data_IF_974233860143
#
_entry.id   IF_974233860143
#
_cell.length_a   1.000
_cell.length_b   1.000
_cell.length_c   1.000
_cell.angle_alpha   90.00
_cell.angle_beta   90.00
_cell.angle_gamma   90.00
#
_symmetry.space_group_name_H-M   'P 1'
#
loop_
_entity.id
_entity.type
_entity.pdbx_description
1 polymer ?
#
# COMPACT_ATOMS: atom_id res chain seq x y z
N UNK A 1 24.17 -5.40 -10.05
CA UNK A 1 23.04 -5.92 -9.83
C UNK A 1 22.78 -3.94 -8.79
N UNK A 2 23.20 -4.39 -7.92
CA UNK A 2 23.02 -2.68 -7.09
C UNK A 2 22.90 -1.80 -7.54
N UNK A 3 24.31 -1.68 -8.29
CA UNK A 3 24.91 -0.24 -8.46
C UNK A 3 23.43 -0.09 -9.90
N UNK A 4 23.13 -0.87 -10.69
CA UNK A 4 22.43 -0.53 -11.60
C UNK A 4 21.09 -0.28 -11.13
N UNK A 5 20.21 -1.05 -10.10
CA UNK A 5 18.94 -0.72 -9.56
C UNK A 5 18.61 0.49 -9.23
N UNK A 6 20.03 0.47 -8.34
CA UNK A 6 20.19 2.27 -7.33
C UNK A 6 20.61 3.64 -8.33
N UNK A 7 20.80 3.15 -9.56
CA UNK A 7 20.61 4.17 -10.74
C UNK A 7 19.40 4.32 -11.41
N UNK A 8 18.62 3.38 -11.09
CA UNK A 8 17.31 3.78 -11.63
C UNK A 8 16.19 3.65 -10.53
N UNK A 9 16.70 4.13 -9.81
CA UNK A 9 15.92 4.99 -8.23
C UNK A 9 14.43 5.76 -8.99
N UNK A 10 14.83 6.90 -9.74
CA UNK A 10 13.47 7.41 -10.27
C UNK A 10 12.71 6.78 -10.77
N UNK A 11 12.83 5.88 -12.13
CA UNK A 11 11.73 5.24 -12.45
C UNK A 11 11.17 4.13 -11.07
N UNK A 12 12.20 3.67 -10.55
CA UNK A 12 11.61 2.68 -9.50
C UNK A 12 10.27 3.83 -8.30
N UNK A 13 10.43 4.88 -8.15
CA UNK A 13 9.60 5.72 -7.84
C UNK A 13 8.42 5.80 -8.76
N UNK A 14 8.85 6.15 -9.39
CA UNK A 14 7.80 6.56 -10.93
C UNK A 14 6.48 5.10 -10.77
N UNK A 15 7.21 3.73 -11.34
CA UNK A 15 6.73 2.85 -11.30
C UNK A 15 5.70 2.41 -9.66
N UNK A 16 6.45 2.43 -8.10
CA UNK A 16 5.82 2.09 -7.74
C UNK A 16 4.74 2.84 -6.92
N UNK A 17 4.83 4.51 -7.34
CA UNK A 17 3.45 5.79 -7.25
C UNK A 17 2.40 5.28 -8.32
N UNK A 18 2.69 5.20 -9.29
CA UNK A 18 1.61 4.12 -10.01
C UNK A 18 1.30 2.90 -9.71
N UNK A 19 1.88 2.19 -9.42
CA UNK A 19 0.97 0.91 -9.23
C UNK A 19 0.08 1.38 -7.89
N UNK A 20 0.45 2.52 -7.15
CA UNK A 20 -0.92 2.80 -5.67
C UNK A 20 -1.99 3.35 -6.39
N UNK A 21 -1.71 4.01 -6.85
CA UNK A 21 -2.88 4.77 -8.03
C UNK A 21 -3.74 4.43 -8.55
N UNK A 22 -3.12 3.13 -9.42
CA UNK A 22 -4.10 2.17 -9.95
C UNK A 22 -4.36 1.11 -9.59
N UNK A 23 -4.18 0.81 -7.98
CA UNK A 23 -5.11 0.55 -6.81
C UNK A 23 -5.79 1.08 -6.31
N UNK A 24 -5.33 1.99 -6.25
CA UNK A 24 -6.49 3.27 -5.57
C UNK A 24 -7.79 3.41 -6.47
N UNK A 25 -7.58 3.58 -7.67
CA UNK A 25 -8.61 3.81 -9.26
C UNK A 25 -9.32 2.50 -9.17
N UNK A 26 -8.86 1.18 -8.85
CA UNK A 26 -9.46 -0.32 -9.00
C UNK A 26 -10.48 -0.11 -7.46
N UNK A 27 -10.19 0.42 -6.44
CA UNK A 27 -10.65 0.33 -5.51
C UNK A 27 -11.86 0.91 -5.29
N UNK A 28 -11.77 2.32 -5.76
CA UNK A 28 -12.87 3.45 -6.14
C UNK A 28 -13.98 2.05 -7.08
N UNK A 29 -13.65 1.54 -7.77
CA UNK A 29 -14.14 0.96 -9.41
C UNK A 29 -15.14 0.09 -8.20
N UNK A 30 -14.56 -0.77 -7.48
CA UNK A 30 -14.72 -1.84 -6.47
C UNK A 30 -15.60 -1.13 -5.65
N UNK A 31 -15.97 0.00 -4.95
CA UNK A 31 -16.41 0.52 -3.86
C UNK A 31 -17.62 1.56 -4.61
N UNK A 32 -18.09 1.28 -6.02
CA UNK A 32 -19.16 1.59 -6.21
C UNK A 32 -20.64 0.47 -5.82
N UNK A 33 -19.97 -0.74 -5.93
CA UNK A 33 -20.84 -1.56 -5.71
C UNK A 33 -21.64 -1.54 -3.76
N UNK A 34 -22.45 -2.25 -3.83
CA UNK A 34 -23.10 -1.74 -2.64
C UNK A 34 -22.44 -2.75 -1.66
N UNK A 35 -22.27 -3.79 -1.37
CA UNK A 35 -21.26 -4.49 -0.58
C UNK A 35 -20.05 -3.28 0.00
N UNK A 36 -19.21 -3.74 -0.98
CA UNK A 36 -18.06 -2.73 -1.35
C UNK A 36 -18.72 -1.36 -0.66
N UNK A 37 -19.09 -0.18 -0.77
CA UNK A 37 -19.21 0.38 -0.34
C UNK A 37 -19.34 0.46 1.40
N UNK A 38 -20.67 -0.78 1.58
CA UNK A 38 -20.39 -0.69 2.86
C UNK A 38 -19.61 -1.25 3.53
N UNK A 39 -18.43 -2.40 3.12
CA UNK A 39 -17.22 -2.46 3.63
C UNK A 39 -16.04 -1.34 3.68
N UNK A 40 -16.22 0.17 3.26
CA UNK A 40 -15.56 0.97 3.08
C UNK A 40 -14.04 0.68 2.28
N UNK A 41 -14.23 0.17 1.03
CA UNK A 41 -13.16 -0.07 -0.12
C UNK A 41 -13.04 1.22 -0.48
N UNK A 42 -13.78 2.06 -0.56
CA UNK A 42 -13.06 3.63 -0.82
C UNK A 42 -12.20 4.27 0.03
N UNK A 43 -11.75 3.82 1.53
CA UNK A 43 -10.46 3.79 2.21
C UNK A 43 -9.02 3.69 1.83
N UNK A 44 -9.07 2.36 1.00
CA UNK A 44 -8.16 1.62 0.64
C UNK A 44 -8.13 2.17 -1.18
N UNK A 45 -8.83 3.10 -1.74
CA UNK A 45 -9.08 3.87 -2.84
C UNK A 45 -7.82 5.17 -2.54
N UNK A 46 -8.62 5.49 -1.49
CA UNK A 46 -7.78 7.21 -0.41
C UNK A 46 -6.22 6.89 -0.24
N UNK A 47 -6.15 5.29 0.24
CA UNK A 47 -4.78 5.16 0.64
C UNK A 47 -3.72 5.18 -0.82
N UNK A 48 -4.43 4.32 -1.61
CA UNK A 48 -3.79 4.06 -2.86
C UNK A 48 -3.53 5.59 -3.54
N UNK A 49 -4.18 6.13 -3.54
CA UNK A 49 -4.02 7.78 -4.63
C UNK A 49 -3.18 8.86 -3.87
N UNK A 50 -3.37 8.83 -2.33
CA UNK A 50 -2.53 9.45 -1.65
C UNK A 50 -1.04 9.18 -1.43
N UNK A 51 -1.11 7.80 -1.44
CA UNK A 51 0.32 7.01 -0.81
C UNK A 51 1.36 7.01 -2.40
N UNK A 52 0.61 6.68 -3.59
CA UNK A 52 1.42 6.60 -4.76
C UNK A 52 1.58 8.54 -4.99
N UNK A 53 0.90 9.19 -4.56
CA UNK A 53 1.46 10.89 -4.39
C UNK A 53 2.36 11.16 -3.75
N UNK A 54 2.61 10.41 -2.70
CA UNK A 54 3.76 10.77 -1.96
C UNK A 54 4.71 10.01 -2.27
N UNK A 55 4.61 8.99 -3.14
CA UNK A 55 5.68 8.62 -3.49
C UNK A 55 6.72 9.09 -5.06
N UNK A 56 5.69 10.13 -6.00
CA UNK A 56 5.95 11.17 -6.81
C UNK A 56 6.78 12.21 -6.20
N UNK A 57 6.24 12.87 -4.54
CA UNK A 57 6.69 13.67 -4.42
C UNK A 57 8.37 13.19 -3.66
N UNK A 58 8.35 12.28 -3.08
CA UNK A 58 9.97 11.49 -3.08
C UNK A 58 11.02 11.13 -4.26
N UNK A 59 9.99 10.99 -5.48
CA UNK A 59 10.67 10.96 -6.82
C UNK A 59 11.07 12.54 -7.13
N UNK A 60 10.15 13.41 -6.62
CA UNK A 60 10.44 15.08 -6.79
C UNK A 60 11.63 15.26 -6.20
N UNK A 61 11.82 15.06 -5.23
CA UNK A 61 13.24 15.08 -3.87
C UNK A 61 14.42 14.54 -4.58
N UNK A 62 14.23 13.89 -5.64
CA UNK A 62 15.36 13.15 -6.42
C UNK A 62 16.18 13.92 -7.65
N UNK A 63 15.39 14.85 -8.17
CA UNK A 63 15.37 15.82 -8.47
C UNK A 63 15.66 17.34 -8.66
N UNK A 64 14.97 17.98 -7.30
CA UNK A 64 15.14 19.37 -6.64
C UNK A 64 15.34 19.21 -5.11
N UNK A 65 15.91 20.18 -5.09
CA UNK A 65 16.34 20.52 -3.49
C UNK A 65 15.25 19.84 -2.38
N UNK A 66 15.50 19.11 -1.48
CA UNK A 66 14.96 18.50 -0.21
C UNK A 66 14.99 19.38 0.74
N UNK A 67 14.76 20.43 0.62
CA UNK A 67 14.22 21.32 1.70
C UNK A 67 13.66 20.87 2.96
N UNK A 68 13.84 21.49 4.12
CA UNK A 68 13.15 20.83 5.49
C UNK A 68 11.65 21.25 5.69
N UNK A 69 10.84 22.02 4.52
CA UNK A 69 9.72 21.79 4.60
C UNK A 69 9.40 21.02 3.45
N UNK A 70 9.63 20.55 2.36
CA UNK A 70 9.29 19.24 1.28
C UNK A 70 9.61 18.15 2.12
N UNK A 71 10.49 17.95 2.90
CA UNK A 71 10.56 16.87 3.51
C UNK A 71 9.37 16.55 5.03
N UNK A 72 9.07 17.73 5.21
CA UNK A 72 7.84 17.89 6.51
C UNK A 72 6.41 17.38 5.55
N UNK A 73 5.89 18.19 4.15
CA UNK A 73 5.06 18.04 3.39
C UNK A 73 5.24 16.38 2.65
N UNK A 74 6.21 15.90 2.10
CA UNK A 74 6.10 14.32 1.86
C UNK A 74 5.97 13.51 2.97
N UNK A 75 6.57 13.59 4.60
CA UNK A 75 6.35 12.97 5.62
C UNK A 75 4.78 13.33 5.91
N UNK A 76 3.83 14.27 5.90
CA UNK A 76 2.59 14.45 6.14
C UNK A 76 1.52 14.03 4.75
N UNK A 77 2.04 14.26 4.06
CA UNK A 77 1.53 13.17 2.52
C UNK A 77 1.54 11.45 2.70
N UNK A 78 2.48 11.07 3.11
CA UNK A 78 2.60 9.53 3.78
C UNK A 78 1.74 9.11 4.90
N UNK A 79 1.77 9.97 5.86
CA UNK A 79 1.05 9.83 7.33
C UNK A 79 -0.24 9.72 6.97
N UNK A 80 -0.64 10.76 6.19
CA UNK A 80 -2.25 11.15 5.61
C UNK A 80 -2.83 9.68 4.92
N UNK A 81 -1.74 9.19 3.99
CA UNK A 81 -1.75 8.26 3.51
C UNK A 81 -2.38 6.50 4.31
N UNK A 82 -1.43 6.54 5.44
CA UNK A 82 -1.48 5.52 6.38
C UNK A 82 -2.81 5.20 7.20
N UNK A 83 -3.07 6.79 7.36
CA UNK A 83 -4.53 7.12 8.14
C UNK A 83 -5.52 6.46 7.41
N UNK A 84 -5.80 6.61 6.13
CA UNK A 84 -6.91 5.66 5.19
C UNK A 84 -6.66 4.07 5.81
N UNK A 85 -5.77 3.79 5.34
CA UNK A 85 -5.16 2.33 5.41
C UNK A 85 -5.75 1.87 7.17
N UNK A 86 -5.29 2.29 7.81
CA UNK A 86 -5.38 2.43 9.23
C UNK A 86 -7.16 2.28 9.76
N UNK A 87 -7.83 3.49 9.21
CA UNK A 87 -8.51 3.68 9.32
C UNK A 87 -9.96 2.47 8.70
N UNK A 88 -9.12 1.91 7.34
CA UNK A 88 -9.94 0.50 6.75
C UNK A 88 -10.04 -0.42 7.89
N UNK A 89 -8.65 -0.54 8.19
CA UNK A 89 -8.61 -2.20 9.26
C UNK A 89 -9.28 -2.13 10.14
N UNK A 90 -9.57 -0.73 10.65
CA UNK A 90 -10.09 -0.40 11.79
C UNK A 90 -11.81 -1.10 11.87
N UNK A 91 -12.28 -0.19 11.22
CA UNK A 91 -13.52 -0.33 10.06
C UNK A 91 -14.03 -1.43 10.06
N UNK A 92 -13.31 -2.39 9.38
CA UNK A 92 -13.33 -4.09 8.78
C UNK A 92 -13.09 -4.61 10.49
N UNK A 93 -12.03 -4.62 11.74
CA UNK A 93 -12.22 -5.44 12.20
C UNK A 93 -13.35 -4.71 13.04
N UNK A 94 -14.26 -3.89 13.49
CA UNK A 94 -15.38 -3.15 14.13
C UNK A 94 -16.56 -4.50 13.73
N UNK A 95 -16.50 -3.98 12.21
CA UNK A 95 -17.71 -4.88 11.64
C UNK A 95 -17.56 -6.23 11.90
N UNK A 96 -16.30 -7.08 12.36
CA UNK A 96 -16.20 -8.15 12.44
C UNK A 96 -16.74 -8.97 13.53
N UNK A 97 -16.93 -7.91 15.31
CA UNK A 97 -17.14 -7.69 16.19
C UNK A 97 -15.96 -7.58 17.02
N UNK A 98 -14.58 -6.83 16.44
CA UNK A 98 -14.01 -6.19 17.46
C UNK A 98 -13.79 -4.88 17.98
N UNK A 99 -13.86 -4.67 19.32
CA UNK A 99 -14.09 -3.52 20.47
C UNK A 99 -12.94 -2.67 20.40
N UNK A 100 -13.01 -1.59 19.21
CA UNK A 100 -11.56 -1.17 19.03
C UNK A 100 -12.19 0.38 19.49
N UNK A 101 -11.15 1.33 19.89
CA UNK A 101 -11.49 2.54 20.07
C UNK A 101 -12.35 3.51 18.86
N UNK A 102 -12.73 4.53 19.50
CA UNK A 102 -13.18 5.63 17.95
C UNK A 102 -11.59 6.25 17.72
N UNK A 103 -12.86 7.21 16.75
CA UNK A 103 -11.12 8.01 15.88
C UNK A 103 -10.41 8.65 16.67
N UNK A 104 -11.00 9.17 17.99
CA UNK A 104 -9.83 9.99 18.57
C UNK A 104 -8.25 9.00 19.65
N UNK A 105 -8.56 7.91 18.67
CA UNK A 105 -7.16 7.15 19.13
C UNK A 105 -6.33 7.81 18.19
N UNK A 106 -6.33 8.51 16.86
CA UNK A 106 -5.67 8.77 15.59
C UNK A 106 -5.00 10.33 16.17
N UNK A 107 -5.39 10.51 17.02
CA UNK A 107 -4.86 11.88 18.08
C UNK A 107 -3.65 11.85 18.42
N UNK A 108 -3.12 11.15 19.43
CA UNK A 108 -2.09 10.41 20.05
C UNK A 108 -1.12 10.10 19.29
N UNK A 109 -1.38 9.54 18.26
CA UNK A 109 -0.19 8.66 17.43
C UNK A 109 0.14 10.21 16.14
N UNK A 110 -1.03 10.93 15.71
CA UNK A 110 -0.44 12.15 15.20
C UNK A 110 0.35 13.01 15.76
N UNK A 111 0.18 13.33 16.75
CA UNK A 111 0.65 14.59 17.83
C UNK A 111 1.85 14.02 18.32
N UNK A 112 2.30 12.68 18.17
CA UNK A 112 3.35 12.03 18.61
C UNK A 112 3.75 12.16 16.98
N UNK A 113 3.64 11.81 16.19
CA UNK A 113 4.56 12.05 14.92
C UNK A 113 5.11 13.30 14.57
N UNK A 114 3.99 14.39 14.85
CA UNK A 114 4.55 15.81 14.34
C UNK A 114 6.05 15.93 15.89
N UNK A 115 5.56 15.94 16.86
CA UNK A 115 6.55 15.94 18.31
C UNK A 115 7.77 15.31 17.50
N UNK A 116 7.97 14.28 17.07
CA UNK A 116 9.05 13.37 17.02
C UNK A 116 9.55 14.34 15.79
N UNK A 117 8.71 14.87 14.66
CA UNK A 117 9.36 15.63 13.40
C UNK A 117 9.76 16.97 13.52
N UNK A 118 9.84 17.76 14.86
CA UNK A 118 9.96 19.00 15.43
C UNK A 118 10.98 18.68 16.50
N UNK A 119 11.30 17.79 17.12
CA UNK A 119 12.18 17.23 17.73
C UNK A 119 13.80 16.38 17.34
N UNK A 120 13.06 15.49 16.47
CA UNK A 120 14.53 14.42 15.63
C UNK A 120 13.95 14.71 14.56
N UNK A 121 13.54 15.34 14.09
CA UNK A 121 13.91 15.66 12.31
C UNK A 121 12.68 15.15 11.67
N UNK A 122 13.02 14.99 10.54
CA UNK A 122 10.95 14.21 9.91
C UNK A 122 11.54 12.83 9.24
N UNK A 123 12.96 12.65 9.27
CA UNK A 123 13.53 11.27 9.11
C UNK A 123 12.64 10.22 10.35
N UNK A 124 12.92 10.78 11.50
CA UNK A 124 12.42 9.84 12.67
C UNK A 124 10.94 9.78 12.93
N UNK A 125 10.25 10.99 12.27
CA UNK A 125 8.84 11.47 12.01
C UNK A 125 8.51 10.50 10.86
N UNK A 126 8.79 10.21 9.80
CA UNK A 126 8.80 9.46 8.75
C UNK A 126 8.67 7.84 8.78
N UNK A 127 9.81 7.40 9.91
CA UNK A 127 10.02 5.79 10.42
C UNK A 127 8.94 6.32 12.01
N UNK A 128 8.48 6.46 12.26
CA UNK A 128 7.76 6.42 13.74
C UNK A 128 6.17 6.73 12.97
N UNK A 129 5.98 7.28 12.07
CA UNK A 129 4.34 6.97 10.60
C UNK A 129 4.37 5.90 10.19
N UNK A 130 5.55 5.43 9.81
CA UNK A 130 6.05 4.00 9.18
C UNK A 130 5.30 2.80 10.30
N UNK A 131 5.93 2.93 11.12
CA UNK A 131 5.52 1.98 12.56
C UNK A 131 4.05 2.02 12.96
N UNK A 132 4.01 3.07 13.51
CA UNK A 132 2.66 3.65 14.19
C UNK A 132 1.12 3.06 13.43
N UNK A 133 1.45 3.78 12.46
CA UNK A 133 0.34 3.40 10.96
C UNK A 133 0.48 2.50 10.13
N UNK A 134 1.68 3.09 9.36
CA UNK A 134 1.54 1.62 8.01
C UNK A 134 1.80 0.38 8.59
N UNK A 135 2.68 -0.12 9.25
CA UNK A 135 2.85 -1.27 9.77
C UNK A 135 1.43 -2.23 10.37
N UNK A 136 0.88 -1.15 11.48
CA UNK A 136 -0.33 -1.52 11.93
C UNK A 136 -1.61 -1.49 11.24
N UNK A 137 -1.43 -0.69 10.24
CA UNK A 137 -2.59 -0.63 9.28
C UNK A 137 -2.39 -1.62 8.19
N UNK A 138 -1.25 -1.78 7.08
CA UNK A 138 -1.24 -3.04 6.74
C UNK A 138 -1.84 -4.06 6.94
N UNK A 139 -0.73 -4.69 8.86
CA UNK A 139 -1.22 -5.85 9.01
C UNK A 139 -2.79 -6.29 9.24
N UNK A 140 -3.25 -5.02 10.12
CA UNK A 140 -4.89 -5.37 10.30
C UNK A 140 -5.43 -5.13 9.20
N UNK A 141 -5.14 -4.54 7.71
CA UNK A 141 -5.66 -5.28 6.91
C UNK A 141 -5.71 -6.43 6.16
N UNK A 142 -4.17 -7.46 6.25
CA UNK A 142 -3.98 -8.33 5.88
C UNK A 142 -5.00 -9.56 6.85
N UNK A 143 -4.88 -9.24 8.21
CA UNK A 143 -5.48 -9.73 9.08
C UNK A 143 -7.26 -10.21 8.76
N UNK A 144 -7.85 -8.77 8.86
CA UNK A 144 -9.42 -8.46 8.27
C UNK A 144 -10.14 -9.18 7.53
N UNK A 145 -9.07 -9.41 5.75
CA UNK A 145 -9.01 -9.69 4.80
C UNK A 145 -9.68 -11.69 5.17
N UNK A 146 -7.92 -11.61 5.61
CA UNK A 146 -7.81 -13.03 5.96
C UNK A 146 -9.01 -13.60 6.96
N UNK A 147 -10.18 -13.10 7.61
CA UNK A 147 -10.71 -13.61 8.51
C UNK A 147 -12.14 -13.29 7.66
N UNK A 148 -12.56 -12.72 6.71
CA UNK A 148 -13.52 -12.21 6.02
C UNK A 148 -13.40 -13.04 4.88
N UNK A 149 -12.38 -13.60 4.47
CA UNK A 149 -12.13 -14.37 3.44
C UNK A 149 -13.03 -16.14 3.69
N UNK A 150 -12.83 -16.26 5.25
CA UNK A 150 -13.58 -17.40 5.49
C UNK A 150 -15.44 -17.56 5.47
N UNK A 151 -15.80 -16.06 5.01
CA UNK A 151 -16.98 -16.05 4.35
C UNK A 151 -17.69 -15.97 3.55
N UNK A 152 -16.49 -16.15 2.82
CA UNK A 152 -16.76 -16.44 0.88
C UNK A 152 -16.81 -17.86 0.41
N UNK A 153 -17.19 -17.28 -0.91
CA UNK A 153 -17.37 -18.71 -1.77
C UNK A 153 -16.19 -19.16 -2.45
N UNK A 154 -15.63 -20.16 -2.56
CA UNK A 154 -14.96 -21.11 -2.60
C UNK A 154 -13.89 -20.29 -3.41
N UNK A 155 -14.90 -19.45 -5.23
CA UNK A 155 -14.58 -18.74 -6.20
C UNK A 155 -13.66 -17.90 -6.47
N UNK A 156 -14.10 -17.23 -4.59
CA UNK A 156 -13.47 -15.66 -4.59
C UNK A 156 -12.52 -15.67 -3.22
N UNK A 157 -12.60 -16.75 -2.26
CA UNK A 157 -11.56 -17.10 -1.46
C UNK A 157 -10.04 -16.38 -2.08
N UNK A 158 -9.50 -17.11 -2.45
CA UNK A 158 -8.07 -17.54 -3.16
C UNK A 158 -7.42 -15.83 -3.49
N UNK A 159 -8.37 -14.87 -3.91
CA UNK A 159 -7.98 -14.01 -4.37
C UNK A 159 -8.04 -13.14 -3.28
N UNK A 160 -9.08 -12.92 -2.45
CA UNK A 160 -9.09 -11.71 -1.27
C UNK A 160 -7.90 -12.64 -0.39
N UNK A 161 -7.60 -14.10 -0.10
CA UNK A 161 -6.52 -14.16 0.35
C UNK A 161 -4.97 -13.92 0.40
N UNK A 162 -4.69 -13.72 -1.65
CA UNK A 162 -3.96 -13.06 -2.20
C UNK A 162 -3.41 -11.92 -1.86
N UNK A 163 -4.58 -11.30 -1.80
CA UNK A 163 -4.62 -9.55 -1.44
C UNK A 163 -4.65 -9.94 -0.04
N UNK A 164 -4.80 -10.74 0.94
CA UNK A 164 -4.46 -10.21 2.26
C UNK A 164 -3.28 -10.20 2.36
N UNK A 165 -2.14 -11.78 1.93
CA UNK A 165 -1.29 -11.59 2.20
C UNK A 165 0.10 -10.94 1.40
N UNK A 166 -0.46 -9.89 -0.06
CA UNK A 166 0.28 -8.81 -0.19
C UNK A 166 0.33 -7.58 0.42
N UNK A 167 -1.02 -7.27 1.39
CA UNK A 167 -1.04 -6.65 2.72
C UNK A 167 -0.11 -6.54 3.42
N UNK A 168 0.02 -7.82 4.11
CA UNK A 168 1.21 -8.02 4.95
C UNK A 168 2.66 -8.08 4.69
N UNK A 169 2.53 -8.56 3.39
CA UNK A 169 4.07 -8.47 3.04
C UNK A 169 4.76 -6.53 2.68
N UNK A 170 3.66 -6.16 2.06
CA UNK A 170 3.55 -4.32 1.91
C UNK A 170 4.41 -4.32 3.42
N UNK A 171 2.93 -4.61 4.60
CA UNK A 171 3.36 -3.93 5.60
C UNK A 171 4.40 -4.23 6.46
N UNK A 172 5.55 -5.47 6.39
CA UNK A 172 6.84 -5.56 6.32
C UNK A 172 7.58 -4.67 5.44
N UNK A 173 7.63 -4.60 4.10
CA UNK A 173 8.48 -4.10 3.47
C UNK A 173 7.92 -2.29 3.48
N UNK A 174 7.04 -1.57 3.69
CA UNK A 174 7.02 -0.42 3.61
C UNK A 174 6.93 0.74 4.86
N UNK A 175 6.37 -0.70 6.38
CA UNK A 175 6.29 -0.68 7.60
C UNK A 175 7.23 -0.70 8.51
N UNK A 176 7.87 -1.93 8.09
CA UNK A 176 8.76 -2.46 8.98
C UNK A 176 10.47 -2.06 8.41
N UNK A 177 10.31 -2.23 7.19
CA UNK A 177 12.31 -1.91 7.04
C UNK A 177 11.89 -0.51 6.21
N UNK A 178 12.19 0.33 7.03
CA UNK A 178 12.38 1.81 6.86
C UNK A 178 13.34 2.48 6.77
N UNK A 179 13.35 3.91 6.64
CA UNK A 179 14.62 4.64 6.22
C UNK A 179 15.33 4.34 7.70
N UNK A 180 17.06 4.47 7.69
CA UNK A 180 18.34 4.48 8.70
C UNK A 180 17.91 5.39 9.54
N UNK A 181 17.90 4.84 10.40
CA UNK A 181 17.46 5.79 12.15
C UNK A 181 18.18 4.56 13.20
N UNK A 182 18.58 6.03 14.38
CA UNK A 182 19.79 5.81 15.49
C UNK A 182 18.79 4.79 16.69
N UNK A 183 17.67 4.17 16.36
CA UNK A 183 17.05 4.01 17.49
C UNK A 183 16.41 1.86 16.65
N UNK A 184 16.03 1.06 17.65
CA UNK A 184 15.67 0.09 17.27
C UNK A 184 14.10 0.07 16.88
N UNK A 185 13.78 -0.62 15.72
CA UNK A 185 14.43 -1.40 14.67
C UNK A 185 14.87 -0.67 13.70
N UNK A 186 14.88 0.29 13.66
CA UNK A 186 15.61 1.40 12.38
C UNK A 186 16.76 1.56 11.95
N UNK A 187 17.53 0.87 13.58
CA UNK A 187 19.01 0.92 13.62
C UNK A 187 19.62 -0.35 12.94
N UNK A 188 18.83 -1.35 12.91
CA UNK A 188 19.21 -3.55 12.32
C UNK A 188 18.41 -3.53 10.67
N UNK A 189 17.07 -3.12 10.94
CA UNK A 189 16.19 -3.32 9.69
C UNK A 189 15.49 -2.16 9.25
N UNK A 190 16.56 -1.73 8.57
CA UNK A 190 16.54 -0.80 7.27
C UNK A 190 17.06 -0.64 5.87
N UNK A 191 16.53 0.02 4.96
CA UNK A 191 16.78 -0.05 3.67
C UNK A 191 17.97 -0.01 2.89
N UNK A 192 18.98 0.65 3.83
CA UNK A 192 20.56 0.43 3.56
C UNK A 192 21.15 -1.16 3.98
N UNK A 193 20.51 -1.42 5.11
CA UNK A 193 20.74 -3.25 5.52
C UNK A 193 19.81 -3.98 4.19
N UNK A 194 18.89 -4.14 4.10
CA UNK A 194 17.56 -4.65 2.94
C UNK A 194 18.92 -4.45 1.64
N UNK A 195 19.18 -3.45 0.99
CA UNK A 195 19.87 -2.96 -0.11
C UNK A 195 21.76 -3.90 0.17
N UNK A 196 22.44 -4.03 1.37
CA UNK A 196 23.34 -4.93 1.05
C UNK A 196 23.21 -6.35 1.01
N UNK A 197 22.18 -6.66 1.85
CA UNK A 197 21.48 -8.31 1.81
C UNK A 197 21.12 -8.64 0.83
N UNK A 198 20.34 -7.96 -0.08
CA UNK A 198 19.35 -8.86 -1.10
C UNK A 198 19.94 -8.09 -2.65
N UNK A 199 20.57 -6.87 -2.55
CA UNK A 199 20.91 -6.42 -3.99
C UNK A 199 19.95 -5.32 -4.22
N UNK A 200 18.82 -5.61 -4.20
CA UNK A 200 17.69 -4.60 -4.50
C UNK A 200 16.91 -3.60 -3.77
N UNK A 201 16.53 -2.33 -4.09
CA UNK A 201 16.02 -1.50 -3.35
C UNK A 201 14.80 -2.06 -2.67
N UNK A 202 14.43 -1.81 -1.85
CA UNK A 202 12.89 -2.21 -1.06
C UNK A 202 11.98 -1.18 -1.53
N UNK A 203 12.08 -0.53 -2.51
CA UNK A 203 11.57 0.69 -2.92
C UNK A 203 10.46 -0.49 -3.76
N UNK A 204 11.20 -1.32 -5.04
CA UNK A 204 10.88 -1.90 -5.84
C UNK A 204 10.44 -3.20 -5.58
N UNK A 205 10.60 -3.54 -4.34
CA UNK A 205 9.86 -4.98 -4.12
C UNK A 205 8.53 -4.31 -3.41
N UNK A 206 8.32 -2.52 -2.93
CA UNK A 206 6.59 -2.25 -2.46
C UNK A 206 6.05 -1.86 -3.59
N UNK A 207 6.78 -1.62 -5.02
CA UNK A 207 5.88 -1.32 -6.20
C UNK A 207 5.76 -2.49 -6.73
N UNK A 208 6.16 -3.79 -6.69
CA UNK A 208 5.38 -4.93 -7.05
C UNK A 208 4.63 -5.39 -6.09
N UNK A 209 4.59 -5.31 -4.98
CA UNK A 209 3.69 -5.54 -3.85
C UNK A 209 2.62 -4.47 -4.30
N UNK A 210 2.57 -3.61 -4.66
CA UNK A 210 1.22 -2.63 -4.75
C UNK A 210 0.89 -2.89 -6.29
N UNK A 211 1.41 -3.53 -7.09
CA UNK A 211 0.76 -4.08 -8.58
C UNK A 211 0.08 -4.80 -8.24
N UNK A 212 0.99 -5.44 -7.69
CA UNK A 212 -0.01 -7.73 -7.42
C UNK A 212 -0.85 -6.96 -6.24
N UNK A 213 -1.38 -6.08 -5.66
CA UNK A 213 -2.51 -5.81 -5.03
C UNK A 213 -3.74 -4.96 -5.85
N UNK A 214 -2.98 -3.84 -7.32
CA UNK A 214 -3.75 -3.61 -8.18
C UNK A 214 -4.10 -4.30 -8.89
N UNK A 215 -3.67 -5.54 -9.24
CA UNK A 215 -3.99 -6.97 -10.68
C UNK A 215 -4.90 -7.72 -9.77
N UNK A 216 -4.63 -8.20 -8.45
CA UNK A 216 -5.68 -9.15 -7.33
C UNK A 216 -7.16 -8.31 -7.10
N UNK A 217 -6.92 -7.20 -6.53
CA UNK A 217 -8.54 -6.67 -6.42
C UNK A 217 -9.39 -5.90 -7.97
N UNK A 218 -8.20 -5.37 -9.22
CA UNK A 218 -9.31 -5.90 -10.52
C UNK A 218 -9.59 -7.25 -10.71
N UNK A 219 -8.92 -8.25 -10.51
CA UNK A 219 -9.54 -9.44 -10.84
C UNK A 219 -10.76 -9.71 -9.79
N UNK A 220 -11.03 -9.55 -8.85
CA UNK A 220 -11.86 -9.66 -7.73
C UNK A 220 -13.49 -8.51 -8.10
N UNK A 221 -12.59 -7.10 -8.75
CA UNK A 221 -13.87 -6.20 -9.62
C UNK A 221 -14.32 -6.92 -10.88
N UNK A 222 -13.78 -7.32 -11.84
CA UNK A 222 -14.12 -8.45 -13.24
C UNK A 222 -15.03 -9.50 -12.63
N UNK A 223 -14.42 -10.32 -11.90
CA UNK A 223 -15.62 -11.33 -11.39
C UNK A 223 -17.10 -11.16 -10.56
N UNK A 224 -17.06 -9.74 -9.83
CA UNK A 224 -18.63 -9.06 -9.39
C UNK A 224 -19.06 -8.97 -10.55
N UNK A 225 -18.51 -7.97 -11.31
CA UNK A 225 -19.15 -7.86 -12.45
C UNK A 225 -19.83 -8.75 -13.70
N UNK A 226 -19.20 -9.59 -13.75
CA UNK A 226 -19.23 -10.19 -14.37
C UNK A 226 -20.81 -11.55 -13.90
N UNK A 227 -20.76 -11.67 -12.54
CA UNK A 227 -22.05 -12.25 -11.36
C UNK A 227 -23.15 -11.33 -11.92
N UNK A 228 -22.64 -9.74 -11.93
CA UNK A 228 -23.96 -8.82 -12.08
C UNK A 228 -24.51 -8.97 -13.59
N UNK A 229 -23.85 -8.99 -14.40
CA UNK A 229 -23.84 -8.52 -15.89
C UNK A 229 -24.52 -10.00 -16.73
N UNK A 230 -24.52 -11.00 -16.37
CA UNK A 230 -25.08 -12.54 -16.61
C UNK A 230 -24.45 -12.79 -17.82
N UNK A 231 -23.13 -12.41 -18.23
CA UNK A 231 -22.62 -12.46 -19.73
C UNK A 231 -21.03 -13.50 -19.52
N UNK A 232 -21.71 -14.62 -20.72
CA UNK A 232 -20.41 -15.63 -20.79
C UNK A 232 -19.48 -14.99 -21.59
N UNK A 233 -19.65 -13.85 -22.46
CA UNK A 233 -18.52 -13.34 -23.36
C UNK A 233 -17.71 -12.23 -22.27
N UNK A 234 -17.90 -11.68 -21.59
CA UNK A 234 -17.30 -10.27 -20.66
C UNK A 234 -16.79 -11.58 -19.81
N UNK A 235 -16.50 -12.46 -18.95
CA UNK A 235 -15.73 -13.22 -18.04
C UNK A 235 -13.95 -13.71 -19.23
N UNK A 236 -14.49 -14.16 -20.71
CA UNK A 236 -13.63 -13.83 -21.55
C UNK A 236 -12.95 -13.15 -22.03
N UNK A 237 -12.89 -12.15 -22.30
CA UNK A 237 -12.33 -10.77 -22.54
C UNK A 237 -11.78 -10.31 -21.26
N UNK A 238 -12.11 -10.26 -20.08
CA UNK A 238 -11.46 -9.55 -19.08
C UNK A 238 -10.33 -11.00 -18.63
N UNK A 239 -10.36 -12.22 -19.22
CA UNK A 239 -9.35 -12.84 -18.85
C UNK A 239 -8.16 -12.69 -19.44
N UNK A 240 -8.84 -12.47 -20.95
CA UNK A 240 -7.70 -12.32 -21.89
C UNK A 240 -6.67 -10.89 -21.53
N UNK A 241 -7.52 -9.71 -21.18
CA UNK A 241 -7.08 -8.15 -20.59
C UNK A 241 -6.08 -8.37 -19.59
N UNK A 242 -6.62 -9.78 -18.84
CA UNK A 242 -5.66 -9.87 -17.57
C UNK A 242 -4.55 -10.26 -17.66
N UNK A 243 -4.29 -11.24 -18.41
CA UNK A 243 -3.37 -12.01 -19.05
C UNK A 243 -2.18 -11.15 -20.14
N UNK A 244 -2.69 -10.62 -20.42
CA UNK A 244 -1.96 -9.23 -21.40
C UNK A 244 -1.56 -8.23 -20.55
N UNK A 245 -2.37 -7.87 -19.25
CA UNK A 245 -1.93 -6.97 -18.45
C UNK A 245 -0.37 -7.45 -17.76
N UNK A 246 -0.50 -8.89 -17.15
CA UNK A 246 0.11 -9.38 -16.36
C UNK A 246 1.68 -9.92 -17.60
N UNK A 247 1.45 -10.01 -19.06
CA UNK A 247 2.45 -9.94 -19.65
C UNK A 247 3.11 -8.46 -19.90
N UNK A 248 2.35 -7.43 -19.93
CA UNK A 248 2.75 -6.30 -20.11
C UNK A 248 3.58 -6.15 -18.77
N UNK A 249 3.09 -6.10 -17.51
CA UNK A 249 3.83 -5.42 -16.63
C UNK A 249 5.30 -6.39 -16.55
N UNK A 250 5.04 -7.84 -16.63
CA UNK A 250 6.73 -8.27 -17.19
C UNK A 250 7.42 -8.29 -18.08
N UNK A 251 7.16 -7.89 -19.60
CA UNK A 251 8.00 -7.40 -20.50
C UNK A 251 8.90 -5.56 -20.03
N UNK A 252 7.56 -5.15 -19.01
CA UNK A 252 8.63 -3.74 -18.58
C UNK A 252 9.59 -4.38 -17.90
N UNK A 253 9.08 -5.17 -16.56
CA UNK A 253 10.51 -5.30 -15.45
C UNK A 253 11.23 -6.33 -16.73
N UNK A 254 11.24 -6.91 -17.65
CA UNK A 254 12.76 -7.35 -18.37
C UNK A 254 13.65 -6.62 -19.43
N UNK A 255 12.69 -5.90 -20.16
CA UNK A 255 13.31 -4.88 -21.33
C UNK A 255 14.00 -3.76 -20.35
#
# INVERSE_FOLDING_TARGET
MSLFLTAQLDFIFFFYGLALILLGTVCFSVARGAEARTNRIDLLGWFGVFHGGSEWLDLSALVIDDAPSFQALRTAAMTVSYLFLLEFSRLAAIRLGAKLPGRSVYIPFLTTIAVIGVVHGQVSANIAARYAMGFVGAIGTCAVLTIHARTLKIVSRPLVLCAALCFGLYGIAAGLIVPAGDFWPASALNQIWFMKLTGVPIQLVRGLLAAALAVTLWSVWGRLLAVTVDSMFYTTYLRRHFFTTLAALAVVFVG
#
